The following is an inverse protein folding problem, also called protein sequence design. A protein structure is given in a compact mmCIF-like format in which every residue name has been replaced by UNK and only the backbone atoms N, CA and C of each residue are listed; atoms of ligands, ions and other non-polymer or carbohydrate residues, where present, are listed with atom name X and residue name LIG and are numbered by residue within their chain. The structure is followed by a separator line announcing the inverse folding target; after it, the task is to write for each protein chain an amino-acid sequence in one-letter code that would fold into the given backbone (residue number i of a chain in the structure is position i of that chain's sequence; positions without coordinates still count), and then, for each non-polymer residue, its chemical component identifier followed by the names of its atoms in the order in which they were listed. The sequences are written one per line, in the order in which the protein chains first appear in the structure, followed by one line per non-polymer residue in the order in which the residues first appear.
data_IF_666292090785
#
_entry.id   IF_666292090785
#
_cell.length_a   1.000
_cell.length_b   1.000
_cell.length_c   1.000
_cell.angle_alpha   90.00
_cell.angle_beta   90.00
_cell.angle_gamma   90.00
#
_symmetry.space_group_name_H-M   'P 1'
#
loop_
_entity.id
_entity.type
_entity.pdbx_description
1 polymer ?
#
# COMPACT_ATOMS: atom_id res chain seq x y z
N UNK A 1 2.36 2.33 -15.54
CA UNK A 1 2.17 1.67 -13.86
C UNK A 1 3.27 0.69 -13.61
N UNK A 2 2.37 -0.42 -14.32
CA UNK A 2 3.17 -2.25 -14.14
C UNK A 2 4.23 -2.11 -14.84
N UNK A 3 5.08 -1.76 -15.53
CA UNK A 3 6.17 -1.75 -16.35
C UNK A 3 7.17 -0.80 -14.90
N UNK A 4 6.87 0.76 -14.57
CA UNK A 4 7.34 0.82 -13.78
C UNK A 4 7.33 0.39 -12.13
N UNK A 5 6.94 -0.89 -11.63
CA UNK A 5 6.52 -1.10 -10.42
C UNK A 5 8.00 -2.90 -10.66
N UNK A 6 7.92 -2.99 -11.91
CA UNK A 6 8.89 -4.24 -12.53
C UNK A 6 10.14 -3.70 -12.27
N UNK A 7 10.67 -2.50 -13.02
CA UNK A 7 11.61 -2.02 -13.09
C UNK A 7 12.03 -1.52 -11.45
N UNK A 8 11.07 -0.56 -10.89
CA UNK A 8 11.82 -0.47 -9.10
C UNK A 8 12.18 -1.86 -8.82
N UNK A 9 11.31 -3.32 -8.54
CA UNK A 9 11.82 -3.85 -8.36
C UNK A 9 13.10 -4.79 -8.47
N UNK A 10 13.35 -4.59 -10.20
CA UNK A 10 14.65 -4.97 -10.65
C UNK A 10 15.69 -4.28 -9.78
N UNK A 11 15.25 -2.94 -9.60
CA UNK A 11 16.74 -1.89 -8.77
C UNK A 11 16.79 -2.52 -7.93
N UNK A 12 15.85 -2.69 -6.94
CA UNK A 12 15.57 -3.49 -5.68
C UNK A 12 16.52 -4.92 -5.61
N UNK A 13 16.64 -5.80 -6.42
CA UNK A 13 16.96 -6.96 -6.32
C UNK A 13 18.45 -6.75 -6.76
N UNK A 14 18.86 -5.75 -7.68
CA UNK A 14 20.34 -5.01 -7.85
C UNK A 14 21.25 -5.41 -6.75
N UNK A 15 20.45 -4.12 -6.14
CA UNK A 15 20.85 -3.81 -4.13
C UNK A 15 20.92 -4.65 -3.55
N UNK A 16 19.73 -5.69 -3.65
CA UNK A 16 19.91 -7.15 -2.64
C UNK A 16 20.96 -7.79 -3.03
N UNK A 17 21.11 -8.62 -4.51
CA UNK A 17 22.42 -8.91 -4.79
C UNK A 17 23.55 -8.47 -4.27
N UNK A 18 23.70 -6.98 -4.04
CA UNK A 18 25.34 -6.41 -4.06
C UNK A 18 25.39 -6.05 -2.12
N UNK A 19 24.73 -7.07 -1.54
CA UNK A 19 24.42 -7.18 -0.03
C UNK A 19 23.67 -6.05 0.84
N UNK A 20 22.63 -5.51 0.02
CA UNK A 20 21.78 -4.89 0.86
C UNK A 20 20.88 -5.59 1.96
N UNK A 21 20.81 -4.85 3.50
CA UNK A 21 20.46 -5.72 4.62
C UNK A 21 19.88 -4.94 5.50
N UNK A 22 18.82 -4.84 5.75
CA UNK A 22 17.93 -4.12 7.06
C UNK A 22 18.46 -4.59 8.36
N UNK A 23 19.66 -5.31 8.40
CA UNK A 23 20.04 -5.69 9.70
C UNK A 23 19.63 -7.02 10.04
N UNK A 24 19.85 -7.94 11.10
CA UNK A 24 19.45 -8.95 11.71
C UNK A 24 18.04 -8.93 12.28
N UNK A 25 17.38 -9.69 11.97
CA UNK A 25 15.66 -9.92 12.82
C UNK A 25 15.92 -10.30 14.35
N UNK A 26 15.72 -9.74 15.31
CA UNK A 26 15.66 -10.49 16.85
C UNK A 26 14.42 -10.47 16.67
N UNK A 27 14.79 -11.90 18.29
CA UNK A 27 13.10 -11.67 18.99
C UNK A 27 12.58 -10.76 19.61
N UNK A 28 11.96 -10.28 19.25
CA UNK A 28 10.63 -9.41 20.21
C UNK A 28 9.90 -9.76 21.24
N UNK A 29 9.56 -9.01 22.59
CA UNK A 29 8.53 -9.23 23.05
C UNK A 29 7.04 -9.95 22.70
N UNK A 30 6.69 -10.96 23.38
CA UNK A 30 5.42 -10.91 22.58
C UNK A 30 4.06 -9.81 22.57
N UNK A 31 4.28 -8.82 23.59
CA UNK A 31 3.45 -7.26 23.45
C UNK A 31 3.61 -6.44 22.01
N UNK A 32 4.87 -6.86 21.58
CA UNK A 32 5.09 -6.13 20.22
C UNK A 32 3.71 -6.43 19.05
N UNK A 33 3.60 -7.71 18.99
CA UNK A 33 2.40 -8.30 18.33
C UNK A 33 1.60 -7.63 17.89
N UNK A 34 0.59 -7.15 19.68
CA UNK A 34 -0.15 -6.46 19.74
C UNK A 34 -0.59 -5.09 19.59
N UNK A 35 0.69 -4.81 19.34
CA UNK A 35 0.46 -3.15 18.78
C UNK A 35 -0.45 -2.94 17.35
N UNK A 36 0.29 -3.38 16.04
CA UNK A 36 -0.24 -3.63 15.50
C UNK A 36 -2.17 -3.64 15.32
N UNK A 37 -2.62 -5.21 16.16
CA UNK A 37 -3.43 -4.95 16.49
C UNK A 37 -4.21 -3.69 17.27
N UNK A 38 -3.74 -3.62 17.75
CA UNK A 38 -4.24 -2.42 19.03
C UNK A 38 -4.33 -0.62 18.37
N UNK A 39 -3.76 -0.67 17.25
CA UNK A 39 -3.63 0.35 16.30
C UNK A 39 -5.18 0.59 15.40
N UNK A 40 -5.42 -0.50 14.71
CA UNK A 40 -6.09 -1.22 13.82
C UNK A 40 -7.45 -1.03 15.11
N UNK A 41 -7.85 -1.74 15.90
CA UNK A 41 -8.84 -1.60 16.63
C UNK A 41 -9.22 -0.43 16.52
N UNK A 42 -8.31 0.67 17.72
CA UNK A 42 -8.30 2.14 17.65
C UNK A 42 -8.90 2.97 16.61
N UNK A 43 -8.76 2.84 15.82
CA UNK A 43 -9.18 3.13 14.31
C UNK A 43 -10.17 2.82 13.97
N UNK A 44 -10.28 1.27 14.09
CA UNK A 44 -12.10 1.12 14.04
C UNK A 44 -12.77 1.60 14.61
N UNK A 45 -12.98 1.70 16.73
CA UNK A 45 -13.35 2.14 17.12
C UNK A 45 -13.75 3.71 16.83
N UNK A 46 -12.81 4.47 16.86
CA UNK A 46 -13.01 5.92 16.37
C UNK A 46 -13.89 6.40 15.23
N UNK A 47 -13.75 5.34 14.25
CA UNK A 47 -14.65 5.03 13.23
C UNK A 47 -16.08 4.89 13.20
N UNK A 48 -16.72 4.35 14.67
CA UNK A 48 -17.52 3.96 14.94
C UNK A 48 -18.69 5.26 16.10
N UNK A 49 -17.37 5.53 17.03
CA UNK A 49 -17.53 6.28 17.84
C UNK A 49 -18.02 7.78 17.17
N UNK A 50 -17.07 8.02 16.07
CA UNK A 50 -17.29 9.65 15.78
C UNK A 50 -17.00 10.51 16.26
N UNK A 51 -16.23 10.62 17.58
CA UNK A 51 -16.10 11.48 18.57
C UNK A 51 -16.15 12.93 18.14
N UNK A 52 -16.76 13.69 18.39
CA UNK A 52 -17.12 15.38 18.42
C UNK A 52 -16.52 15.92 19.49
N UNK A 53 -15.23 16.62 19.50
CA UNK A 53 -14.95 17.11 20.27
C UNK A 53 -14.76 19.05 20.13
N UNK A 54 -15.14 19.49 19.64
CA UNK A 54 -16.02 20.80 19.33
C UNK A 54 -16.89 21.53 18.54
N UNK A 55 -17.32 22.99 18.07
CA UNK A 55 -17.73 23.51 17.33
C UNK A 55 -17.68 24.36 16.50
N UNK A 56 -17.70 24.23 15.56
CA UNK A 56 -16.84 25.20 14.29
C UNK A 56 -17.49 26.35 14.52
N UNK A 57 -16.79 27.55 13.67
CA UNK A 57 -17.53 28.98 13.69
C UNK A 57 -19.26 29.41 13.16
N UNK A 58 -19.41 28.37 12.49
CA UNK A 58 -20.92 28.10 12.12
C UNK A 58 -21.72 27.11 12.93
N UNK A 59 -21.17 27.11 14.26
CA UNK A 59 -21.99 26.47 15.41
C UNK A 59 -22.06 24.81 15.27
N UNK A 60 -21.53 23.96 14.05
CA UNK A 60 -21.62 22.89 13.89
C UNK A 60 -20.97 21.92 14.72
N UNK A 61 -21.14 20.73 15.30
CA UNK A 61 -20.51 19.17 15.82
C UNK A 61 -19.30 19.44 15.01
N UNK A 62 -17.58 20.01 15.50
CA UNK A 62 -16.67 19.71 14.72
C UNK A 62 -15.86 18.33 15.57
N UNK A 63 -15.06 16.87 14.79
CA UNK A 63 -14.28 16.27 15.52
C UNK A 63 -12.68 16.17 14.65
N UNK A 64 -11.92 15.27 15.06
CA UNK A 64 -10.69 15.28 14.64
C UNK A 64 -10.84 14.52 13.74
N UNK A 65 -11.84 13.67 13.49
CA UNK A 65 -11.96 12.99 12.09
C UNK A 65 -13.13 13.62 10.85
N UNK A 66 -12.40 13.77 9.90
CA UNK A 66 -12.86 14.37 8.87
C UNK A 66 -13.80 13.41 7.63
N UNK A 67 -15.33 13.15 8.07
CA UNK A 67 -15.78 12.67 6.98
C UNK A 67 -15.62 13.01 5.50
N UNK A 68 -15.35 11.86 4.41
CA UNK A 68 -15.15 12.73 3.32
C UNK A 68 -16.52 12.18 2.60
N UNK A 69 -17.18 13.38 1.90
CA UNK A 69 -18.41 13.48 1.45
C UNK A 69 -18.19 13.28 0.15
N UNK A 70 -16.75 13.37 -0.26
CA UNK A 70 -16.72 13.06 -2.13
C UNK A 70 -15.56 12.65 -2.57
N UNK A 71 -15.38 11.41 -3.21
CA UNK A 71 -14.12 11.04 -3.63
C UNK A 71 -13.74 9.35 -3.30
N UNK A 72 -12.96 8.18 -3.45
CA UNK A 72 -12.42 7.11 -2.83
C UNK A 72 -13.16 6.94 -1.24
N UNK A 73 -12.93 7.86 -0.49
CA UNK A 73 -13.18 7.54 0.97
C UNK A 73 -14.25 7.93 0.88
N UNK A 74 -14.98 8.65 0.43
CA UNK A 74 -16.68 8.56 0.22
C UNK A 74 -17.23 7.10 0.17
N UNK A 75 -16.69 5.94 -0.97
CA UNK A 75 -17.05 5.13 -1.29
C UNK A 75 -16.96 3.42 -0.84
N UNK A 76 -17.42 3.52 0.45
CA UNK A 76 -17.24 2.15 0.94
C UNK A 76 -18.14 1.65 1.09
N UNK A 77 -18.11 0.18 1.60
CA UNK A 77 -18.98 -0.88 1.50
C UNK A 77 -19.96 -0.96 2.98
N UNK A 78 -21.03 -1.68 3.02
CA UNK A 78 -21.00 -1.69 4.59
C UNK A 78 -20.38 -2.31 5.47
N UNK A 79 -20.12 -1.32 6.91
CA UNK A 79 -19.12 -1.87 7.42
C UNK A 79 -19.04 -2.95 8.02
N UNK A 80 -19.88 -3.75 8.22
CA UNK A 80 -19.60 -5.42 8.53
C UNK A 80 -19.69 -6.50 7.28
N UNK A 81 -19.75 -6.17 6.36
CA UNK A 81 -19.63 -6.53 5.23
C UNK A 81 -18.09 -6.13 4.65
N UNK A 82 -17.33 -5.02 5.18
CA UNK A 82 -16.34 -4.89 4.59
C UNK A 82 -15.46 -6.03 5.95
N UNK A 83 -15.68 -5.86 7.05
CA UNK A 83 -15.26 -6.51 8.08
C UNK A 83 -15.00 -7.75 7.74
N UNK A 84 -15.97 -8.32 7.50
CA UNK A 84 -16.47 -9.75 7.57
C UNK A 84 -15.28 -10.58 6.00
N UNK A 85 -15.67 -9.43 4.88
CA UNK A 85 -14.40 -10.21 3.81
C UNK A 85 -13.02 -9.84 4.17
N UNK A 86 -12.79 -8.68 4.71
CA UNK A 86 -11.62 -8.55 5.36
C UNK A 86 -10.56 -9.54 6.39
N UNK A 87 -11.60 -10.14 7.06
CA UNK A 87 -11.27 -11.19 7.91
C UNK A 87 -10.69 -12.25 7.25
N UNK A 88 -12.04 -12.57 6.32
CA UNK A 88 -11.40 -13.68 5.64
C UNK A 88 -10.51 -13.94 4.15
N UNK A 89 -10.20 -12.55 3.63
CA UNK A 89 -8.99 -12.58 2.76
C UNK A 89 -7.82 -12.59 3.63
N UNK A 90 -7.99 -11.89 4.50
CA UNK A 90 -7.01 -11.52 5.81
C UNK A 90 -5.72 -12.73 6.09
N UNK A 91 -6.96 -13.73 6.67
CA UNK A 91 -6.88 -15.12 6.81
C UNK A 91 -6.52 -15.98 5.39
N UNK A 92 -6.91 -16.03 4.41
CA UNK A 92 -6.54 -16.60 3.34
C UNK A 92 -5.24 -16.48 2.75
N UNK A 93 -4.84 -14.88 2.34
CA UNK A 93 -3.80 -14.49 2.81
C UNK A 93 -2.47 -14.34 3.60
N UNK A 94 -2.46 -14.81 4.25
CA UNK A 94 -1.85 -14.80 5.77
C UNK A 94 -1.43 -16.87 5.13
N UNK A 95 -2.15 -17.58 4.84
CA UNK A 95 -1.78 -19.10 4.38
C UNK A 95 -1.05 -19.18 3.12
N UNK A 96 -1.60 -18.01 2.42
CA UNK A 96 -0.87 -18.26 0.73
C UNK A 96 0.34 -17.48 0.59
N UNK A 97 0.43 -16.56 1.36
CA UNK A 97 1.77 -15.86 1.56
C UNK A 97 1.92 -15.05 0.37
N UNK A 98 0.99 -15.01 -0.39
CA UNK A 98 0.46 -13.47 -1.52
C UNK A 98 1.58 -12.65 -1.24
N UNK A 99 2.23 -12.09 -2.73
CA UNK A 99 3.27 -11.16 -2.53
C UNK A 99 3.62 -10.88 -4.47
N UNK A 100 3.38 -9.46 -4.49
CA UNK A 100 3.58 -9.08 -5.84
C UNK A 100 4.75 -8.64 -5.90
N UNK A 101 5.02 -8.95 -5.10
CA UNK A 101 7.25 -8.52 -5.07
C UNK A 101 8.01 -10.04 -5.55
N UNK A 102 7.15 -10.82 -4.23
CA UNK A 102 8.21 -12.05 -4.28
C UNK A 102 7.58 -12.45 -5.47
N UNK A 103 6.28 -12.59 -6.39
CA UNK A 103 6.26 -12.87 -7.36
C UNK A 103 7.28 -12.61 -8.51
N UNK A 104 7.32 -11.62 -8.84
CA UNK A 104 8.31 -10.86 -9.90
C UNK A 104 9.56 -11.16 -9.30
N UNK A 105 10.36 -11.11 -7.81
CA UNK A 105 11.30 -11.69 -7.85
C UNK A 105 12.38 -13.01 -8.11
N UNK A 106 11.23 -14.05 -7.57
CA UNK A 106 11.03 -15.49 -7.71
C UNK A 106 11.03 -15.69 -9.26
N UNK A 107 10.56 -14.90 -10.39
CA UNK A 107 9.93 -15.11 -11.32
C UNK A 107 11.64 -14.85 -12.33
N UNK A 108 12.31 -13.65 -11.75
CA UNK A 108 13.33 -13.56 -12.05
C UNK A 108 14.98 -14.16 -11.77
N UNK A 109 14.84 -14.52 -10.02
CA UNK A 109 15.80 -15.09 -9.33
C UNK A 109 16.07 -16.85 -9.63
N UNK A 110 14.59 -17.27 -9.28
CA UNK A 110 14.42 -18.96 -9.19
C UNK A 110 13.95 -19.30 -10.48
N UNK A 111 13.18 -18.13 -11.48
CA UNK A 111 12.74 -18.73 -12.10
C UNK A 111 11.20 -19.92 -12.16
N UNK A 112 10.57 -19.25 -10.71
CA UNK A 112 9.24 -20.26 -10.34
C UNK A 112 8.23 -19.13 -10.35
N UNK A 113 6.96 -19.48 -11.15
CA UNK A 113 5.97 -18.64 -11.63
C UNK A 113 5.21 -18.72 -10.67
N UNK A 114 4.78 -20.22 -9.70
CA UNK A 114 3.78 -20.28 -9.15
C UNK A 114 3.22 -19.08 -7.88
N UNK A 115 3.27 -18.09 -7.86
CA UNK A 115 3.27 -16.94 -7.29
C UNK A 115 2.57 -15.68 -8.60
N UNK A 116 3.50 -15.92 -9.48
CA UNK A 116 2.67 -14.97 -10.57
C UNK A 116 1.67 -15.67 -11.08
N UNK A 117 1.53 -17.30 -11.33
CA UNK A 117 0.21 -17.25 -11.59
C UNK A 117 -1.10 -17.25 -10.61
N UNK A 118 -0.36 -17.03 -9.55
CA UNK A 118 -1.34 -16.86 -8.44
C UNK A 118 -2.18 -14.82 -8.96
N UNK A 119 -0.99 -14.31 -9.35
CA UNK A 119 -1.43 -12.73 -9.56
C UNK A 119 -2.20 -12.84 -11.22
N UNK A 120 -1.71 -13.50 -11.79
CA UNK A 120 -2.78 -13.85 -12.89
C UNK A 120 -4.30 -14.19 -12.74
N UNK A 121 -4.19 -15.12 -11.84
CA UNK A 121 -5.28 -15.54 -11.68
C UNK A 121 -6.28 -14.62 -10.86
N UNK A 122 -6.03 -13.78 -9.90
CA UNK A 122 -6.11 -11.90 -9.17
C UNK A 122 -6.90 -11.74 -10.60
N UNK A 123 -6.10 -11.40 -11.51
CA UNK A 123 -6.47 -10.36 -12.52
C UNK A 123 -7.39 -10.44 -13.39
N UNK A 124 -7.59 -11.73 -13.44
CA UNK A 124 -8.56 -12.90 -14.28
C UNK A 124 -9.10 -12.53 -13.83
N UNK A 125 -10.05 -13.08 -12.28
CA UNK A 125 -10.73 -13.03 -11.40
C UNK A 125 -11.74 -11.81 -11.61
N UNK A 126 -10.78 -10.57 -10.91
CA UNK A 126 -11.11 -9.46 -10.47
C UNK A 126 -12.05 -8.68 -12.02
N UNK A 127 -11.26 -9.38 -13.56
CA UNK A 127 -11.89 -8.67 -14.68
C UNK A 127 -12.85 -9.33 -14.92
N UNK A 128 -12.77 -10.63 -14.78
CA UNK A 128 -14.48 -11.56 -15.11
C UNK A 128 -15.49 -10.90 -14.35
N UNK A 129 -15.37 -10.65 -13.10
CA UNK A 129 -15.82 -10.15 -11.67
C UNK A 129 -16.58 -8.88 -12.18
N UNK A 130 -15.88 -8.07 -12.72
CA UNK A 130 -16.09 -6.43 -12.82
C UNK A 130 -17.07 -6.66 -14.55
N UNK A 131 -16.65 -7.88 -15.28
CA UNK A 131 -17.73 -7.84 -16.98
C UNK A 131 -18.78 -8.12 -16.65
N UNK A 132 -19.21 -8.79 -15.35
CA UNK A 132 -20.73 -9.98 -14.88
C UNK A 132 -21.30 -8.52 -14.07
N UNK A 133 -20.65 -7.75 -13.77
CA UNK A 133 -21.39 -6.44 -12.81
C UNK A 133 -21.28 -5.33 -13.46
N UNK A 134 -20.94 -5.21 -14.39
CA UNK A 134 -21.28 -4.27 -15.41
C UNK A 134 -20.01 -2.99 -15.15
N UNK A 135 -18.95 -3.30 -14.53
CA UNK A 135 -18.43 -1.93 -14.10
C UNK A 135 -16.97 -1.66 -14.78
N UNK A 136 -16.68 -2.73 -15.91
CA UNK A 136 -15.50 -2.81 -16.72
C UNK A 136 -15.63 -2.06 -17.70
N UNK A 137 -14.83 -0.39 -17.44
CA UNK A 137 -14.84 0.69 -18.34
C UNK A 137 -13.49 0.59 -19.01
N UNK A 138 -13.47 0.10 -20.14
CA UNK A 138 -12.04 -0.08 -21.31
C UNK A 138 -11.35 1.35 -21.38
N UNK A 139 -10.67 1.83 -21.02
CA UNK A 139 -9.54 3.22 -21.12
C UNK A 139 -8.29 3.50 -20.15
N UNK A 140 -7.39 4.40 -20.37
CA UNK A 140 -6.44 4.77 -19.87
C UNK A 140 -6.79 6.19 -18.89
N UNK A 141 -8.10 6.58 -19.95
CA UNK A 141 -9.01 8.48 -19.28
C UNK A 141 -9.65 8.08 -18.42
N UNK A 142 -9.65 8.60 -16.94
CA UNK A 142 -11.21 8.81 -16.43
C UNK A 142 -11.37 7.60 -15.20
N UNK A 143 -10.35 6.75 -15.24
CA UNK A 143 -10.12 5.46 -14.45
C UNK A 143 -10.17 5.48 -13.00
N UNK A 144 -11.02 5.50 -12.01
CA UNK A 144 -11.20 5.61 -10.88
C UNK A 144 -9.75 5.66 -10.21
N UNK A 145 -9.51 6.73 -9.65
CA UNK A 145 -8.48 7.02 -8.51
C UNK A 145 -7.18 7.41 -9.49
N UNK A 146 -7.04 7.14 -10.56
CA UNK A 146 -5.92 6.86 -11.22
C UNK A 146 -5.78 7.92 -12.29
N UNK A 147 -4.55 9.13 -12.40
CA UNK A 147 -4.22 9.66 -13.43
C UNK A 147 -3.59 9.61 -14.49
N UNK A 148 -3.76 10.35 -15.72
CA UNK A 148 -3.47 9.76 -16.85
C UNK A 148 -1.77 10.03 -17.21
N UNK A 149 -1.27 10.94 -16.41
CA UNK A 149 -0.28 11.04 -16.93
C UNK A 149 1.04 9.78 -16.80
N UNK A 150 1.86 9.49 -17.90
CA UNK A 150 2.26 8.08 -17.88
C UNK A 150 3.74 8.48 -17.05
N UNK A 151 4.32 9.66 -17.27
CA UNK A 151 5.57 9.81 -16.43
C UNK A 151 5.54 9.72 -15.24
N UNK A 152 4.61 10.03 -14.34
CA UNK A 152 4.52 10.14 -13.09
C UNK A 152 4.22 8.78 -12.55
N UNK A 153 3.12 8.21 -13.15
CA UNK A 153 2.40 6.95 -13.25
C UNK A 153 3.68 5.49 -13.13
N UNK A 154 5.01 6.10 -14.03
CA UNK A 154 5.64 5.55 -14.21
C UNK A 154 6.45 5.47 -12.95
N UNK A 155 7.14 6.59 -12.60
CA UNK A 155 8.27 6.95 -11.58
C UNK A 155 7.40 6.60 -10.21
N UNK A 156 6.16 7.00 -10.09
CA UNK A 156 5.37 6.75 -8.44
C UNK A 156 5.57 4.80 -8.42
N UNK A 157 5.32 4.40 -9.64
CA UNK A 157 5.55 2.85 -9.42
C UNK A 157 6.85 2.29 -9.44
N UNK A 158 7.98 2.61 -9.80
CA UNK A 158 9.50 2.93 -9.70
C UNK A 158 9.40 3.04 -8.48
N UNK A 159 9.50 3.80 -7.50
CA UNK A 159 9.48 4.51 -6.39
C UNK A 159 8.40 3.22 -5.53
N UNK A 160 7.21 3.14 -6.08
CA UNK A 160 6.79 1.80 -4.80
C UNK A 160 7.32 0.51 -4.66
N UNK A 161 8.28 -0.06 -6.31
CA UNK A 161 8.55 -1.32 -6.92
C UNK A 161 10.21 -1.10 -5.60
N UNK A 162 10.64 -0.48 -5.92
CA UNK A 162 12.00 0.11 -4.96
C UNK A 162 11.57 -0.15 -3.93
N UNK A 163 10.93 0.72 -3.23
CA UNK A 163 10.88 0.70 -1.43
C UNK A 163 10.62 -0.58 -1.11
N UNK A 164 9.28 -1.41 -1.91
CA UNK A 164 8.94 -2.69 -1.18
C UNK A 164 9.45 -3.67 -1.54
N UNK A 165 10.67 -3.58 -2.51
CA UNK A 165 11.67 -4.42 -2.47
C UNK A 165 12.66 -4.46 -1.26
N UNK A 166 13.23 -3.29 -1.36
CA UNK A 166 13.97 -3.03 0.07
C UNK A 166 13.55 -3.55 1.67
N UNK A 167 12.37 -3.24 1.93
CA UNK A 167 11.58 -3.95 2.72
C UNK A 167 11.48 -5.41 2.88
N UNK A 168 11.49 -5.90 1.57
CA UNK A 168 11.46 -7.03 1.89
C UNK A 168 9.62 -7.94 1.55
N UNK A 169 9.11 -6.94 0.95
CA UNK A 169 7.62 -7.42 0.60
C UNK A 169 7.06 -6.01 0.61
N UNK A 170 5.32 -6.74 -0.57
CA UNK A 170 4.35 -5.59 -0.57
C UNK A 170 3.51 -5.03 0.28
N UNK A 171 2.92 -4.27 0.00
CA UNK A 171 1.88 -3.47 1.11
C UNK A 171 0.99 -4.37 1.50
N UNK A 172 0.77 -5.66 0.85
CA UNK A 172 -0.36 -6.66 1.40
C UNK A 172 0.30 -7.76 2.13
N UNK A 173 1.80 -8.00 1.79
CA UNK A 173 2.42 -8.92 2.80
C UNK A 173 2.71 -8.65 3.91
N UNK A 174 3.22 -7.04 3.93
CA UNK A 174 3.40 -6.37 5.16
C UNK A 174 2.23 -6.21 6.49
N UNK A 175 0.84 -5.98 5.85
CA UNK A 175 -0.38 -6.05 6.63
C UNK A 175 -0.49 -7.45 7.28
N UNK A 176 -0.24 -8.53 6.29
CA UNK A 176 -0.32 -10.14 7.03
C UNK A 176 0.78 -10.10 8.22
N UNK A 177 2.45 -9.77 7.60
CA UNK A 177 2.80 -10.06 8.53
C UNK A 177 2.87 -9.12 10.03
N UNK A 178 2.49 -7.79 9.54
CA UNK A 178 2.04 -7.42 10.94
C UNK A 178 0.97 -7.91 11.93
N UNK A 179 -0.22 -8.74 11.27
CA UNK A 179 -0.99 -9.42 11.64
C UNK A 179 -0.03 -10.42 12.32
N UNK A 180 0.27 -11.62 11.94
CA UNK A 180 1.40 -12.31 12.71
C UNK A 180 2.29 -12.20 13.69
N UNK A 181 2.57 -10.76 14.06
CA UNK A 181 3.47 -10.26 15.00
C UNK A 181 4.59 -9.60 14.78
N UNK A 182 4.87 -9.55 13.47
CA UNK A 182 5.93 -8.72 12.87
C UNK A 182 6.19 -7.10 12.82
N UNK A 183 7.32 -6.89 13.68
CA UNK A 183 6.96 -5.03 14.60
C UNK A 183 7.59 -4.73 13.01
N UNK A 184 8.94 -5.06 12.33
CA UNK A 184 9.62 -4.06 11.23
C UNK A 184 8.25 -3.93 10.38
N UNK A 185 6.98 -4.98 10.00
CA UNK A 185 6.16 -4.96 8.82
C UNK A 185 5.21 -4.06 9.61
N UNK A 186 5.19 -3.90 11.40
CA UNK A 186 4.19 -3.24 11.74
C UNK A 186 4.34 -1.75 11.89
N UNK A 187 6.05 -1.46 11.85
CA UNK A 187 6.59 0.05 11.18
C UNK A 187 6.12 0.55 10.12
N UNK A 188 6.34 -0.32 8.98
CA UNK A 188 6.17 -0.31 7.56
C UNK A 188 4.79 0.58 7.42
N UNK A 189 3.94 -0.68 7.74
CA UNK A 189 2.30 -0.14 7.87
C UNK A 189 2.11 0.95 8.45
N UNK A 190 2.46 1.25 9.48
CA UNK A 190 2.24 2.72 10.40
C UNK A 190 2.95 4.15 9.27
N UNK A 191 4.16 3.80 8.84
CA UNK A 191 4.93 4.61 7.75
C UNK A 191 3.97 5.15 6.51
N UNK A 192 3.19 3.75 6.09
CA UNK A 192 2.54 4.01 4.73
C UNK A 192 1.01 5.04 5.47
N UNK A 193 0.76 4.85 6.46
CA UNK A 193 -0.96 5.00 7.08
C UNK A 193 -0.57 6.90 7.42
N UNK A 194 0.70 6.99 7.94
CA UNK A 194 1.43 8.86 8.30
C UNK A 194 1.58 9.26 6.72
N UNK A 195 2.11 8.43 6.00
CA UNK A 195 2.71 8.78 4.82
C UNK A 195 1.61 9.25 4.12
N UNK A 196 0.33 8.43 3.71
CA UNK A 196 -0.93 8.98 2.95
C UNK A 196 -1.59 9.58 3.47
N UNK A 197 -1.78 10.48 4.90
CA UNK A 197 -2.03 11.18 5.57
C UNK A 197 -1.51 13.04 5.21
N UNK A 198 0.05 12.60 5.22
CA UNK A 198 0.80 13.74 4.87
C UNK A 198 0.43 14.17 2.95
N UNK A 199 0.42 12.58 2.64
CA UNK A 199 0.32 13.31 0.70
C UNK A 199 -1.12 13.64 0.63
N UNK A 200 -2.12 13.23 1.38
CA UNK A 200 -3.36 13.91 0.85
C UNK A 200 -3.67 15.45 1.98
N UNK A 201 -2.86 15.36 2.43
CA UNK A 201 -2.83 16.86 3.46
C UNK A 201 -2.22 18.34 2.56
N UNK A 202 -0.77 17.54 1.66
CA UNK A 202 0.03 18.47 1.35
C UNK A 202 -0.24 18.59 0.08
N UNK A 203 -1.14 17.81 -0.52
CA UNK A 203 -1.31 18.49 -1.91
C UNK A 203 -0.47 17.69 -2.76
N UNK A 204 0.09 16.42 -1.93
CA UNK A 204 0.85 15.50 -3.07
C UNK A 204 0.47 14.50 -3.40
N UNK A 205 -1.16 14.29 -2.64
CA UNK A 205 -2.04 13.04 -3.74
C UNK A 205 -2.81 13.34 -4.88
N UNK A 206 -1.82 12.74 -6.10
CA UNK A 206 -2.70 12.61 -7.64
C UNK A 206 -3.89 12.42 -7.42
N UNK A 207 -5.05 12.64 -8.52
CA UNK A 207 -6.24 12.40 -8.67
C UNK A 207 -6.81 12.51 -10.07
N UNK A 208 -7.94 11.80 -10.16
CA UNK A 208 -8.34 11.87 -11.80
C UNK A 208 -8.36 13.07 -12.91
N UNK A 209 -8.32 13.95 -11.84
CA UNK A 209 -7.53 15.34 -12.95
C UNK A 209 -6.53 15.77 -12.86
N UNK A 210 -5.30 15.06 -12.72
CA UNK A 210 -4.00 14.98 -13.43
C UNK A 210 -2.96 14.79 -11.72
N UNK A 211 -1.97 15.00 -12.51
CA UNK A 211 -1.15 15.17 -11.10
C UNK A 211 -1.07 15.69 -10.03
N UNK A 212 -1.28 15.79 -9.33
CA UNK A 212 -0.71 16.90 -7.82
C UNK A 212 0.14 17.50 -8.15
N UNK A 213 0.37 18.77 -7.47
CA UNK A 213 1.50 19.79 -7.66
C UNK A 213 2.87 19.79 -6.97
N UNK A 214 2.74 18.78 -5.79
CA UNK A 214 3.80 18.49 -5.16
C UNK A 214 4.04 16.81 -5.61
N UNK A 215 3.52 16.09 -6.46
CA UNK A 215 3.61 14.85 -6.49
C UNK A 215 5.01 14.06 -7.22
N UNK A 216 5.44 14.76 -8.18
CA UNK A 216 6.18 15.03 -8.77
C UNK A 216 7.78 14.78 -7.96
N UNK A 217 7.76 16.14 -7.22
CA UNK A 217 8.71 16.24 -6.67
C UNK A 217 9.03 14.96 -5.21
N UNK A 218 7.93 15.00 -4.73
CA UNK A 218 8.05 13.51 -3.91
C UNK A 218 8.32 12.18 -4.65
N UNK A 219 8.21 11.91 -5.64
CA UNK A 219 8.34 10.87 -6.32
C UNK A 219 10.09 10.53 -6.40
N UNK A 220 10.12 11.95 -7.10
CA UNK A 220 12.16 12.31 -7.73
C UNK A 220 13.27 12.27 -6.48
N UNK A 221 12.53 12.67 -4.65
CA UNK A 221 13.18 12.51 -3.43
C UNK A 221 12.86 11.53 -2.71
N UNK A 222 11.61 10.73 -3.22
CA UNK A 222 11.51 8.90 -2.68
C UNK A 222 12.48 8.31 -3.86
N UNK A 223 13.11 8.65 -4.76
CA UNK A 223 13.86 7.85 -5.48
C UNK A 223 14.74 8.23 -5.31
N UNK A 224 15.58 9.07 -4.37
CA UNK A 224 17.06 9.42 -4.15
C UNK A 224 17.25 8.98 -2.98
N UNK A 225 16.51 8.96 -1.86
CA UNK A 225 16.35 8.42 -0.65
C UNK A 225 16.30 6.95 -0.68
N UNK A 226 15.66 5.94 -1.27
CA UNK A 226 15.73 4.75 -1.90
C UNK A 226 16.77 4.08 -2.25
N UNK A 227 17.37 5.15 -2.86
CA UNK A 227 18.69 4.80 -3.75
C UNK A 227 19.78 4.85 -3.25
N UNK A 228 20.14 5.74 -2.16
CA UNK A 228 20.72 6.40 -1.43
C UNK A 228 20.87 4.74 -0.16
N UNK A 229 19.57 4.86 0.35
CA UNK A 229 19.63 3.60 1.29
C UNK A 229 20.24 2.39 0.80
N UNK A 230 19.62 1.82 -0.05
CA UNK A 230 19.76 0.71 -1.13
C UNK A 230 21.44 1.08 -1.31
N UNK A 231 21.98 1.93 -1.69
CA UNK A 231 23.60 2.00 -2.14
C UNK A 231 24.00 1.73 -0.11
N UNK A 232 23.86 2.78 0.33
CA UNK A 232 24.45 2.56 1.86
C UNK A 232 24.43 1.80 2.71
N UNK A 233 23.21 1.02 3.40
CA UNK A 233 22.81 -0.24 4.24
C UNK A 233 23.28 -1.39 3.26
N UNK A 234 24.75 -1.73 3.83
CA UNK A 234 25.44 -2.67 2.89
C UNK A 234 25.81 -3.43 4.11
N UNK A 235 25.73 -4.56 3.97
CA UNK A 235 25.92 -6.09 5.16
C UNK A 235 26.83 -6.88 4.89
#
# INVERSE_FOLDING_TARGET
GILGLILGIGIGIMFLKRGFSLGRNHPAPRALGWVMPAIMITLLALLIIAPQFGRDASGNATGPLFFSEKGPGSQYAPLLISLGVGLLIGFLAQRSRFCTVGAIRDRILLHDSHLLNGILALIAAAFITNLIIGQFSPGFENQPVAHSDIIWSFGGMVLAGLAFTLVGGCPGRQLFLAGEGDGDAAMFITGMIVGAGFAHSFAIASSPAGTAAFGPITVMVGLIICAILGATMRE
#
